data_IF_320962341781
#
_entry.id   IF_320962341781
#
_cell.length_a   1.000
_cell.length_b   1.000
_cell.length_c   1.000
_cell.angle_alpha   90.00
_cell.angle_beta   90.00
_cell.angle_gamma   90.00
#
_symmetry.space_group_name_H-M   'P 1'
#
loop_
_entity.id
_entity.type
_entity.pdbx_description
1 polymer ?
#
# COMPACT_ATOMS: atom_id res chain seq x y z
N UNK A 1 21.38 -21.27 -16.75
CA UNK A 1 20.72 -21.59 -18.39
C UNK A 1 20.85 -19.57 -17.82
N UNK A 2 21.13 -18.68 -18.90
CA UNK A 2 20.85 -17.65 -18.89
C UNK A 2 19.79 -16.90 -19.73
N UNK A 3 18.56 -16.66 -18.92
CA UNK A 3 17.03 -15.70 -19.79
C UNK A 3 17.80 -14.18 -20.02
N UNK A 4 17.51 -14.02 -21.48
CA UNK A 4 17.77 -12.63 -21.79
C UNK A 4 16.04 -12.21 -22.13
N UNK A 5 15.71 -11.05 -21.17
CA UNK A 5 14.94 -10.41 -21.00
C UNK A 5 14.77 -9.88 -21.82
N UNK A 6 13.42 -9.52 -22.92
CA UNK A 6 13.55 -7.82 -24.24
C UNK A 6 12.79 -7.62 -23.55
N UNK A 7 12.23 -6.69 -23.00
CA UNK A 7 11.23 -5.63 -22.95
C UNK A 7 10.83 -5.15 -24.35
N UNK A 8 9.58 -5.59 -24.46
CA UNK A 8 8.98 -4.96 -26.12
C UNK A 8 7.66 -4.06 -25.53
N UNK A 9 7.40 -3.17 -25.21
CA UNK A 9 6.36 -2.11 -24.66
C UNK A 9 5.66 -2.42 -26.11
N UNK A 10 4.48 -3.60 -25.92
CA UNK A 10 3.32 -3.60 -26.82
C UNK A 10 2.30 -2.78 -26.33
N UNK A 11 2.22 -1.52 -27.42
CA UNK A 11 0.85 -0.92 -27.09
C UNK A 11 -0.23 -2.00 -27.92
N UNK A 12 -1.33 -1.65 -26.98
CA UNK A 12 -2.59 -2.68 -27.38
C UNK A 12 -3.70 -1.81 -27.99
N UNK A 13 -3.46 -1.75 -29.69
CA UNK A 13 -4.22 -0.96 -30.40
C UNK A 13 -5.75 -1.97 -30.23
N UNK A 14 -7.08 -1.60 -29.50
CA UNK A 14 -8.06 -2.75 -30.08
C UNK A 14 -8.70 -1.71 -31.18
N UNK A 15 -8.85 -2.81 -32.49
CA UNK A 15 -10.00 -2.69 -33.01
C UNK A 15 -11.06 -3.14 -33.28
N UNK A 16 -12.48 -2.54 -32.41
CA UNK A 16 -13.36 -3.12 -32.60
C UNK A 16 -14.10 -1.76 -34.20
N UNK A 17 -14.10 -2.49 -34.70
CA UNK A 17 -15.09 -2.34 -36.16
C UNK A 17 -16.35 -2.36 -36.01
N UNK A 18 -17.17 -1.39 -35.04
CA UNK A 18 -18.82 -1.31 -35.75
C UNK A 18 -19.12 -0.24 -36.28
N UNK A 19 -19.91 -0.71 -37.40
CA UNK A 19 -20.62 0.20 -38.13
C UNK A 19 -21.47 1.22 -37.96
N UNK A 20 -21.48 2.34 -37.76
CA UNK A 20 -21.82 3.59 -36.93
C UNK A 20 -23.20 4.06 -37.70
N UNK A 21 -24.57 3.94 -36.93
CA UNK A 21 -25.43 5.09 -38.04
C UNK A 21 -25.32 5.81 -37.38
N UNK A 22 -24.59 7.22 -37.79
CA UNK A 22 -24.94 8.70 -38.16
C UNK A 22 -26.15 9.65 -37.35
N UNK A 23 -25.99 9.47 -36.05
CA UNK A 23 -26.42 10.49 -35.29
C UNK A 23 -25.91 12.31 -35.29
N UNK A 24 -25.48 12.72 -36.19
CA UNK A 24 -24.26 13.94 -36.23
C UNK A 24 -24.63 15.04 -36.32
N UNK A 25 -26.25 15.49 -35.50
CA UNK A 25 -26.80 16.42 -35.80
C UNK A 25 -26.91 17.51 -34.56
N UNK A 26 -27.00 16.80 -32.99
CA UNK A 26 -27.48 17.31 -32.11
C UNK A 26 -26.41 17.67 -30.85
N UNK A 27 -25.42 17.17 -31.11
CA UNK A 27 -24.40 17.39 -30.24
C UNK A 27 -23.59 18.23 -30.34
N UNK A 28 -23.31 19.12 -31.76
CA UNK A 28 -22.05 19.92 -31.88
C UNK A 28 -23.32 21.14 -31.66
N UNK A 29 -24.44 21.47 -31.87
CA UNK A 29 -25.52 22.52 -30.93
C UNK A 29 -25.55 22.93 -29.72
N UNK A 30 -25.43 21.82 -28.34
CA UNK A 30 -25.22 21.83 -27.27
C UNK A 30 -24.08 22.02 -26.40
N UNK A 31 -22.83 21.98 -27.10
CA UNK A 31 -21.54 22.37 -26.50
C UNK A 31 -21.03 23.84 -26.80
N UNK A 32 -21.51 24.37 -28.15
CA UNK A 32 -20.11 25.40 -28.51
C UNK A 32 -19.96 26.46 -27.50
N UNK A 33 -19.34 26.62 -26.56
CA UNK A 33 -18.64 27.34 -26.11
C UNK A 33 -17.47 27.99 -26.26
N UNK A 34 -17.24 29.73 -25.87
CA UNK A 34 -17.10 30.26 -26.55
C UNK A 34 -15.27 30.11 -26.45
N UNK A 35 -14.22 29.77 -27.13
CA UNK A 35 -13.06 29.43 -27.37
C UNK A 35 -12.71 27.51 -27.44
N UNK A 36 -13.56 26.74 -27.52
CA UNK A 36 -13.15 25.66 -28.42
C UNK A 36 -13.39 25.79 -29.65
N UNK A 37 -12.45 24.52 -30.33
CA UNK A 37 -12.68 24.24 -31.75
C UNK A 37 -13.80 23.30 -31.54
N UNK A 38 -14.66 23.09 -32.33
CA UNK A 38 -15.49 22.20 -32.41
C UNK A 38 -14.54 20.98 -33.02
N UNK A 39 -14.33 19.22 -32.76
CA UNK A 39 -13.84 18.13 -32.87
C UNK A 39 -12.25 18.26 -32.43
N UNK A 40 -11.72 19.34 -31.66
CA UNK A 40 -10.33 19.31 -31.20
C UNK A 40 -10.52 18.35 -30.38
N UNK A 41 -9.22 17.57 -29.55
CA UNK A 41 -8.84 16.88 -28.32
C UNK A 41 -8.60 17.45 -27.34
N UNK A 42 -8.44 17.27 -26.51
CA UNK A 42 -8.51 17.71 -24.78
C UNK A 42 -7.01 18.29 -25.21
N UNK A 43 -5.72 17.50 -25.60
CA UNK A 43 -4.42 18.27 -25.97
C UNK A 43 -4.60 19.65 -26.81
N UNK A 44 -5.65 19.34 -27.80
CA UNK A 44 -5.62 20.46 -28.67
C UNK A 44 -6.33 22.15 -27.99
N UNK A 45 -7.59 21.61 -27.44
CA UNK A 45 -8.09 22.52 -26.25
C UNK A 45 -7.10 23.25 -25.65
N UNK A 46 -6.54 22.53 -24.65
CA UNK A 46 -5.22 23.00 -23.99
C UNK A 46 -4.48 23.87 -24.13
N UNK A 47 -3.98 23.72 -25.70
CA UNK A 47 -2.93 24.27 -26.14
C UNK A 47 -3.34 25.49 -26.62
N UNK A 48 -4.69 26.14 -26.81
CA UNK A 48 -5.42 27.42 -26.68
C UNK A 48 -5.53 28.19 -25.95
N UNK A 49 -5.16 27.68 -24.14
CA UNK A 49 -5.70 28.41 -23.12
C UNK A 49 -4.14 28.76 -22.92
N UNK A 50 -3.76 30.09 -23.07
CA UNK A 50 -2.36 30.65 -22.28
C UNK A 50 -2.15 30.23 -20.60
N UNK A 51 -3.42 30.55 -19.95
CA UNK A 51 -3.08 30.59 -18.68
C UNK A 51 -3.01 29.09 -17.65
N UNK A 52 -3.28 28.03 -18.75
CA UNK A 52 -2.91 26.53 -18.62
C UNK A 52 -1.94 26.52 -19.19
N UNK A 53 -0.87 27.04 -19.77
CA UNK A 53 0.14 26.70 -20.66
C UNK A 53 1.08 26.21 -19.81
N UNK A 54 1.71 26.66 -18.32
CA UNK A 54 2.65 25.75 -17.70
C UNK A 54 2.52 24.36 -17.25
N UNK A 55 1.11 24.60 -17.13
CA UNK A 55 0.70 22.74 -16.52
C UNK A 55 0.75 22.38 -18.08
N UNK A 56 0.38 22.46 -19.35
CA UNK A 56 0.44 21.77 -20.73
C UNK A 56 1.95 21.19 -20.72
N UNK A 57 2.79 22.24 -20.12
CA UNK A 57 4.48 22.35 -20.66
C UNK A 57 4.85 20.73 -19.65
N UNK A 58 4.13 21.09 -18.27
CA UNK A 58 4.85 19.66 -17.84
C UNK A 58 4.20 18.57 -18.04
N UNK A 59 2.57 18.37 -19.34
CA UNK A 59 2.19 17.25 -19.51
C UNK A 59 2.90 16.81 -20.57
N UNK A 60 3.49 17.87 -21.46
CA UNK A 60 4.52 17.24 -22.80
C UNK A 60 5.65 16.90 -22.30
N UNK A 61 6.72 17.48 -21.27
CA UNK A 61 7.54 17.04 -20.93
C UNK A 61 7.46 15.26 -20.03
N UNK A 62 6.26 14.86 -19.44
CA UNK A 62 6.38 13.52 -18.86
C UNK A 62 5.41 12.85 -20.05
N UNK A 63 5.41 13.44 -21.09
CA UNK A 63 4.94 12.42 -22.18
C UNK A 63 3.19 12.14 -22.06
N UNK A 64 2.31 12.76 -21.76
CA UNK A 64 1.07 12.65 -21.96
C UNK A 64 0.21 13.19 -23.01
N UNK A 65 0.97 13.54 -23.65
CA UNK A 65 0.57 14.30 -25.16
C UNK A 65 -0.60 13.31 -25.74
N UNK A 66 0.27 12.17 -26.03
CA UNK A 66 -0.49 11.05 -26.80
C UNK A 66 -1.58 10.46 -26.60
N UNK A 67 -1.83 10.32 -25.30
CA UNK A 67 -2.61 9.89 -24.40
C UNK A 67 -3.66 10.72 -24.18
N UNK A 68 -3.57 12.40 -24.14
CA UNK A 68 -4.36 13.37 -24.20
C UNK A 68 -5.45 13.48 -25.45
N UNK A 69 -4.02 13.50 -26.65
CA UNK A 69 -5.10 13.20 -28.23
C UNK A 69 -5.24 12.51 -28.21
N UNK A 70 -5.52 11.15 -27.90
CA UNK A 70 -6.29 9.47 -28.14
C UNK A 70 -7.51 9.77 -28.45
N UNK A 71 -8.21 8.63 -28.85
CA UNK A 71 -9.58 8.83 -28.52
C UNK A 71 -10.06 8.50 -27.64
N UNK A 72 -9.50 8.00 -26.15
CA UNK A 72 -9.62 7.68 -25.16
C UNK A 72 -10.40 8.74 -24.33
N UNK A 73 -11.50 8.51 -23.46
CA UNK A 73 -12.25 9.28 -23.00
C UNK A 73 -11.82 9.93 -21.65
N UNK A 74 -11.23 11.47 -21.59
CA UNK A 74 -10.83 11.41 -19.78
C UNK A 74 -11.30 13.10 -19.78
N UNK A 75 -11.47 13.02 -18.23
CA UNK A 75 -11.52 14.52 -17.51
C UNK A 75 -10.38 15.30 -17.41
N UNK A 76 -10.19 16.01 -17.77
CA UNK A 76 -8.73 17.17 -16.60
C UNK A 76 -9.30 18.31 -16.36
N UNK A 77 -8.79 18.37 -14.97
CA UNK A 77 -9.06 19.90 -14.11
C UNK A 77 -7.71 20.16 -14.23
N UNK A 78 -7.32 21.43 -15.52
CA UNK A 78 -6.18 22.23 -15.72
C UNK A 78 -5.67 23.05 -14.14
N UNK A 79 -5.07 22.80 -13.75
CA UNK A 79 -4.72 24.12 -12.66
C UNK A 79 -3.41 25.39 -13.08
N UNK A 80 -4.00 25.91 -13.44
CA UNK A 80 -3.57 27.75 -13.13
C UNK A 80 -2.16 27.30 -11.94
N UNK A 81 -0.92 27.32 -12.65
CA UNK A 81 0.54 27.28 -11.90
C UNK A 81 1.55 28.35 -12.27
N UNK A 82 2.07 28.72 -11.98
CA UNK A 82 3.51 29.58 -12.59
C UNK A 82 4.32 28.60 -13.26
N UNK A 83 5.36 29.19 -14.18
CA UNK A 83 6.65 28.86 -14.95
C UNK A 83 7.03 27.95 -13.76
N UNK A 84 7.97 28.80 -13.05
CA UNK A 84 8.86 28.33 -11.92
C UNK A 84 8.29 27.09 -11.32
N UNK A 85 6.95 27.02 -11.55
CA UNK A 85 6.34 25.74 -10.25
C UNK A 85 6.18 25.00 -11.19
N UNK A 86 5.57 25.24 -12.83
CA UNK A 86 6.47 24.08 -13.89
C UNK A 86 7.94 23.36 -14.16
N UNK A 87 8.42 24.34 -13.80
CA UNK A 87 9.45 23.72 -13.93
C UNK A 87 10.17 23.00 -12.56
N UNK A 88 9.80 23.00 -11.72
CA UNK A 88 10.17 22.34 -10.44
C UNK A 88 9.32 20.96 -10.57
N UNK A 89 7.94 20.80 -10.98
CA UNK A 89 7.82 19.53 -11.51
C UNK A 89 8.10 18.99 -12.93
N UNK A 90 9.06 19.11 -13.88
CA UNK A 90 9.79 18.90 -14.16
C UNK A 90 11.29 18.47 -14.00
N UNK A 91 11.73 19.20 -13.38
CA UNK A 91 12.84 18.67 -12.80
C UNK A 91 12.85 17.71 -11.33
N UNK A 92 12.12 17.63 -10.73
CA UNK A 92 11.14 16.31 -10.08
C UNK A 92 11.01 14.63 -10.84
N UNK A 93 10.73 15.25 -11.93
CA UNK A 93 10.10 14.04 -12.90
C UNK A 93 11.49 13.67 -13.65
N UNK A 94 12.17 14.41 -13.90
CA UNK A 94 13.78 14.00 -14.61
C UNK A 94 14.46 13.61 -13.73
N UNK A 95 15.06 14.46 -12.31
CA UNK A 95 15.72 13.77 -11.14
C UNK A 95 15.48 12.31 -11.05
N UNK A 96 13.73 11.86 -10.86
CA UNK A 96 13.56 10.54 -10.09
C UNK A 96 13.43 9.57 -11.25
N UNK A 97 13.18 9.57 -12.62
CA UNK A 97 13.62 9.28 -13.73
C UNK A 97 14.95 8.82 -13.82
N UNK A 98 15.82 9.44 -13.53
CA UNK A 98 17.46 9.38 -13.82
C UNK A 98 18.16 8.51 -12.69
N UNK A 99 17.19 8.18 -11.32
CA UNK A 99 17.23 7.94 -10.13
C UNK A 99 16.49 6.21 -10.06
N UNK A 100 15.83 6.11 -11.18
CA UNK A 100 15.36 4.34 -11.64
C UNK A 100 13.59 4.59 -10.84
N UNK A 101 13.35 5.25 -10.48
CA UNK A 101 12.03 5.43 -9.73
C UNK A 101 10.74 4.92 -10.71
N UNK A 102 9.89 4.53 -10.82
CA UNK A 102 8.99 3.81 -11.31
C UNK A 102 7.85 4.67 -11.58
N UNK A 103 6.87 4.78 -12.81
CA UNK A 103 6.20 6.66 -13.03
C UNK A 103 4.78 6.12 -11.52
N UNK A 104 4.85 5.20 -10.59
CA UNK A 104 3.83 4.96 -10.10
C UNK A 104 3.89 5.53 -8.79
N UNK A 105 5.43 5.31 -8.55
CA UNK A 105 6.08 6.47 -7.59
C UNK A 105 6.47 7.49 -8.00
N UNK A 106 7.03 8.01 -9.09
CA UNK A 106 6.73 9.11 -9.58
C UNK A 106 6.77 10.64 -9.18
N UNK A 107 6.69 11.66 -7.90
CA UNK A 107 6.02 12.24 -7.49
C UNK A 107 5.48 13.23 -8.56
N UNK A 108 5.67 13.59 -9.53
CA UNK A 108 5.21 14.46 -10.37
C UNK A 108 3.68 13.46 -11.58
N UNK A 109 4.48 12.70 -11.39
CA UNK A 109 3.35 11.64 -12.32
C UNK A 109 1.91 11.64 -11.55
N UNK A 110 2.45 10.98 -9.97
CA UNK A 110 1.29 10.23 -9.01
C UNK A 110 0.73 11.17 -8.11
N UNK A 111 1.83 12.88 -7.91
CA UNK A 111 0.87 13.51 -7.02
C UNK A 111 0.33 15.13 -7.55
N UNK A 112 1.16 14.95 -9.00
CA UNK A 112 0.82 16.41 -9.35
C UNK A 112 0.05 15.67 -10.66
N UNK A 113 0.29 15.26 -11.98
CA UNK A 113 -0.39 15.23 -13.07
C UNK A 113 -1.64 14.10 -12.88
N UNK A 114 -1.64 13.01 -12.58
CA UNK A 114 -2.66 12.07 -12.21
C UNK A 114 -3.38 12.62 -11.29
N UNK A 115 -3.02 13.50 -10.04
CA UNK A 115 -3.85 14.14 -9.43
C UNK A 115 -5.10 14.80 -10.03
N UNK A 116 -4.86 15.05 -11.74
CA UNK A 116 -6.04 15.89 -12.12
C UNK A 116 -6.68 15.35 -13.13
N UNK A 117 -6.66 14.32 -13.82
CA UNK A 117 -6.93 13.51 -14.80
C UNK A 117 -8.05 12.45 -14.27
N UNK A 118 -9.24 12.72 -14.64
CA UNK A 118 -9.99 11.36 -14.79
C UNK A 118 -10.44 10.32 -15.96
N UNK A 119 -10.28 9.73 -16.05
CA UNK A 119 -11.60 8.87 -17.03
C UNK A 119 -12.71 8.95 -17.21
N UNK A 120 -13.20 8.85 -18.28
CA UNK A 120 -14.43 9.21 -18.61
C UNK A 120 -14.71 10.83 -18.19
N UNK A 121 -16.00 10.73 -19.30
CA UNK A 121 -16.24 12.03 -19.63
C UNK A 121 -17.20 12.81 -17.92
N UNK A 122 -16.89 13.79 -17.74
CA UNK A 122 -17.60 13.92 -16.25
C UNK A 122 -17.91 15.75 -16.40
N UNK A 123 -18.98 15.50 -16.56
CA UNK A 123 -20.11 17.11 -16.94
C UNK A 123 -20.46 17.65 -15.32
N UNK A 124 -19.63 18.79 -14.49
CA UNK A 124 -19.79 19.14 -13.82
C UNK A 124 -21.13 20.45 -13.73
N UNK A 125 -21.48 20.60 -14.90
CA UNK A 125 -22.83 21.29 -14.85
C UNK A 125 -24.11 21.13 -14.23
N UNK A 126 -23.88 18.98 -14.41
CA UNK A 126 -25.41 18.59 -14.35
C UNK A 126 -25.22 17.99 -12.85
N UNK A 127 -23.96 18.15 -11.69
CA UNK A 127 -24.71 18.22 -10.57
C UNK A 127 -25.25 18.64 -9.49
N UNK A 128 -26.19 17.37 -9.40
CA UNK A 128 -27.55 18.28 -7.96
C UNK A 128 -27.35 17.47 -6.75
N UNK A 129 -25.78 16.87 -6.64
CA UNK A 129 -25.06 17.01 -5.13
C UNK A 129 -23.46 16.64 -5.35
N UNK A 130 -22.89 16.86 -4.78
CA UNK A 130 -21.92 16.39 -4.27
C UNK A 130 -21.58 14.96 -4.52
N UNK A 131 -19.93 14.97 -5.74
CA UNK A 131 -19.94 13.64 -6.02
C UNK A 131 -18.37 13.36 -5.60
N UNK A 132 -18.33 11.88 -5.77
CA UNK A 132 -16.54 11.77 -5.55
C UNK A 132 -16.15 11.51 -7.05
N UNK A 133 -14.63 11.60 -7.16
CA UNK A 133 -14.26 11.01 -8.79
C UNK A 133 -13.11 10.23 -8.39
N UNK A 134 -12.92 9.09 -9.27
CA UNK A 134 -11.94 8.68 -8.83
C UNK A 134 -10.55 9.30 -10.01
N UNK A 135 -9.78 9.93 -9.43
CA UNK A 135 -8.37 10.43 -10.21
C UNK A 135 -7.74 8.99 -10.78
N UNK A 136 -6.55 9.48 -11.89
CA UNK A 136 -5.48 8.51 -12.38
C UNK A 136 -4.47 7.70 -11.59
N UNK A 137 -4.79 8.59 -10.92
CA UNK A 137 -3.84 7.74 -9.11
C UNK A 137 -4.72 7.30 -8.29
N UNK A 138 -5.90 6.82 -8.50
CA UNK A 138 -6.49 5.79 -7.12
C UNK A 138 -7.16 6.61 -6.53
N UNK A 139 -6.83 8.30 -6.17
CA UNK A 139 -7.32 8.96 -5.22
C UNK A 139 -8.54 9.22 -5.52
N UNK A 140 -9.89 9.55 -4.44
CA UNK A 140 -10.90 10.06 -4.59
C UNK A 140 -11.39 11.58 -4.41
N UNK A 141 -11.69 12.15 -5.09
CA UNK A 141 -11.74 13.89 -4.78
C UNK A 141 -12.98 14.12 -5.00
N UNK A 142 -13.53 15.12 -3.91
CA UNK A 142 -15.25 15.41 -3.83
C UNK A 142 -15.52 16.40 -5.28
N UNK A 143 -16.24 16.45 -5.31
CA UNK A 143 -16.67 16.74 -6.81
C UNK A 143 -18.03 17.73 -6.80
N UNK A 144 -18.11 19.31 -6.73
CA UNK A 144 -18.87 19.98 -6.97
C UNK A 144 -19.31 20.92 -8.42
N UNK A 145 -20.32 20.98 -8.52
CA UNK A 145 -20.28 22.35 -9.63
C UNK A 145 -19.83 23.35 -10.10
N UNK A 146 -18.45 23.83 -8.61
CA UNK A 146 -17.71 24.90 -8.96
C UNK A 146 -16.57 24.31 -8.16
N UNK A 147 -16.20 23.25 -7.65
CA UNK A 147 -14.76 23.03 -6.83
C UNK A 147 -14.67 21.08 -7.34
N UNK A 148 -13.51 21.34 -6.84
CA UNK A 148 -12.57 20.55 -6.89
C UNK A 148 -12.05 19.88 -5.42
N UNK A 149 -12.46 19.17 -4.84
CA UNK A 149 -12.01 18.56 -3.53
C UNK A 149 -11.99 19.26 -2.60
N UNK A 150 -12.89 20.54 -2.21
CA UNK A 150 -13.52 21.05 -1.76
C UNK A 150 -12.50 22.50 -1.45
N UNK A 151 -11.42 22.12 -2.04
CA UNK A 151 -10.47 23.56 -1.97
C UNK A 151 -10.07 24.30 -3.12
N UNK A 152 -10.00 23.74 -4.43
CA UNK A 152 -9.85 24.09 -5.80
C UNK A 152 -10.94 24.78 -6.51
N UNK A 153 -11.22 25.88 -6.83
CA UNK A 153 -12.40 26.76 -7.47
C UNK A 153 -12.38 26.17 -9.16
N UNK A 154 -13.18 25.63 -9.76
CA UNK A 154 -13.38 25.87 -11.12
C UNK A 154 -13.13 27.17 -11.90
N UNK A 155 -12.40 27.75 -12.58
CA UNK A 155 -12.35 29.01 -13.55
C UNK A 155 -13.40 28.47 -15.16
N UNK A 156 -14.46 29.92 -14.85
CA UNK A 156 -15.30 29.62 -15.94
C UNK A 156 -15.78 28.28 -16.51
N UNK A 157 -16.40 27.91 -17.49
CA UNK A 157 -17.07 26.73 -18.21
C UNK A 157 -16.14 25.90 -18.57
N UNK A 158 -16.54 24.58 -18.32
CA UNK A 158 -15.91 23.51 -18.32
C UNK A 158 -15.86 23.47 -20.21
N UNK A 159 -15.16 23.27 -20.57
CA UNK A 159 -14.38 23.24 -22.55
C UNK A 159 -14.39 21.37 -22.93
N UNK A 160 -15.75 21.26 -23.70
CA UNK A 160 -15.97 20.21 -24.26
C UNK A 160 -14.90 19.53 -25.47
N UNK A 161 -14.63 18.52 -25.56
CA UNK A 161 -13.51 18.51 -26.42
C UNK A 161 -13.63 17.07 -26.95
N UNK A 162 -13.10 16.72 -28.60
CA UNK A 162 -13.69 15.31 -28.98
C UNK A 162 -13.77 14.30 -28.01
N UNK A 163 -12.64 13.98 -27.32
CA UNK A 163 -12.28 12.94 -26.62
C UNK A 163 -12.36 13.23 -24.73
N UNK A 164 -13.46 13.95 -24.73
CA UNK A 164 -13.57 14.58 -22.90
C UNK A 164 -13.95 15.77 -22.85
N UNK A 165 -14.09 16.45 -21.44
CA UNK A 165 -14.13 17.75 -20.82
C UNK A 165 -12.71 18.13 -20.48
N UNK A 166 -12.74 19.21 -20.49
CA UNK A 166 -11.60 20.41 -19.57
C UNK A 166 -12.31 21.30 -19.06
N UNK A 167 -11.40 21.44 -18.04
CA UNK A 167 -11.79 22.14 -16.86
C UNK A 167 -10.51 22.87 -16.17
N UNK A 168 -10.49 24.33 -16.29
CA UNK A 168 -9.69 24.74 -15.73
C UNK A 168 -9.55 24.94 -14.27
N UNK A 169 -9.03 24.99 -13.56
CA UNK A 169 -8.73 25.58 -12.00
C UNK A 169 -7.86 26.73 -11.40
N UNK A 170 -7.91 27.39 -10.14
CA UNK A 170 -7.53 28.40 -9.61
C UNK A 170 -6.45 28.16 -8.76
N UNK A 171 -6.13 26.54 -8.90
CA UNK A 171 -4.55 26.16 -8.43
C UNK A 171 -4.83 24.52 -8.62
N UNK A 172 -3.73 23.82 -7.87
CA UNK A 172 -3.60 22.41 -7.80
C UNK A 172 -4.00 21.91 -6.74
N UNK A 173 -4.86 20.83 -7.10
CA UNK A 173 -5.49 20.38 -5.90
C UNK A 173 -4.50 19.23 -5.06
N UNK A 174 -4.68 19.70 -3.79
CA UNK A 174 -3.91 18.93 -3.02
C UNK A 174 -3.77 17.59 -2.99
N UNK A 175 -2.26 16.90 -3.07
CA UNK A 175 -2.35 15.47 -2.64
C UNK A 175 -2.45 14.85 -1.34
N UNK A 176 -3.47 14.24 -1.23
CA UNK A 176 -3.49 13.20 0.13
C UNK A 176 -2.99 12.12 0.05
N UNK A 177 -1.56 11.98 0.57
CA UNK A 177 -1.43 10.61 0.51
C UNK A 177 -1.86 9.27 1.11
N UNK A 178 -1.68 8.30 0.53
CA UNK A 178 -2.28 7.14 1.42
C UNK A 178 -0.74 6.62 2.58
N UNK A 179 -0.96 5.72 3.03
CA UNK A 179 -0.29 5.38 4.35
C UNK A 179 1.11 4.49 3.69
N UNK A 180 1.17 3.54 2.66
CA UNK A 180 2.51 3.61 1.83
C UNK A 180 2.95 4.60 1.01
N UNK A 181 2.11 5.35 0.77
CA UNK A 181 2.97 6.56 -0.08
C UNK A 181 3.41 7.96 1.01
N UNK A 182 2.93 7.95 2.34
CA UNK A 182 3.39 8.61 3.62
C UNK A 182 4.61 8.34 3.84
N UNK A 183 4.51 6.70 4.35
CA UNK A 183 5.85 6.21 4.31
C UNK A 183 7.22 6.34 4.03
N UNK A 184 6.99 6.68 2.37
CA UNK A 184 8.02 6.76 1.56
C UNK A 184 8.18 8.30 1.31
N UNK A 185 7.44 9.33 1.56
CA UNK A 185 7.44 10.71 1.68
C UNK A 185 8.80 10.69 2.69
N UNK A 186 8.84 10.39 4.11
CA UNK A 186 9.77 10.48 5.23
C UNK A 186 10.78 9.68 6.03
N UNK A 187 11.28 9.17 5.08
CA UNK A 187 12.86 8.27 4.79
C UNK A 187 13.81 8.38 5.85
N UNK A 188 14.51 9.84 5.85
CA UNK A 188 15.76 10.00 6.41
C UNK A 188 15.42 10.41 7.75
N UNK A 189 16.79 10.71 8.31
CA UNK A 189 17.29 10.86 10.14
C UNK A 189 16.78 9.75 10.79
N UNK A 190 16.32 10.10 12.04
CA UNK A 190 16.54 8.80 12.78
C UNK A 190 14.94 8.46 12.91
N UNK A 191 14.67 9.83 12.87
CA UNK A 191 13.09 9.75 12.98
C UNK A 191 12.27 9.39 11.40
N UNK A 192 13.06 9.12 10.43
CA UNK A 192 12.59 8.66 9.49
C UNK A 192 12.30 7.38 8.74
N UNK A 193 11.55 6.29 8.35
CA UNK A 193 10.95 5.16 8.12
C UNK A 193 11.60 4.67 6.82
N UNK A 194 13.26 4.56 6.40
CA UNK A 194 13.66 3.89 5.74
C UNK A 194 13.96 2.66 5.58
N UNK A 195 14.36 2.20 7.54
CA UNK A 195 14.60 0.57 7.19
C UNK A 195 13.08 -0.03 7.15
N UNK A 196 11.93 0.49 7.56
CA UNK A 196 10.66 -0.41 7.67
C UNK A 196 10.30 -0.27 5.76
N UNK A 197 10.40 0.71 5.17
CA UNK A 197 10.08 1.48 4.09
C UNK A 197 11.32 0.00 2.70
N UNK A 198 12.19 -0.14 2.72
CA UNK A 198 13.11 -1.25 2.71
C UNK A 198 12.95 -2.24 2.38
N UNK A 199 12.40 -2.86 4.05
CA UNK A 199 12.17 -3.99 4.16
C UNK A 199 10.55 -4.53 3.37
N UNK A 200 9.87 -3.87 3.38
CA UNK A 200 8.35 -3.40 2.58
C UNK A 200 8.98 -3.78 0.97
N UNK A 201 9.62 -3.09 0.59
CA UNK A 201 9.93 -3.22 -0.66
C UNK A 201 10.22 -4.38 -1.26
N UNK A 202 11.57 -4.98 -0.16
CA UNK A 202 11.51 -6.12 -0.65
C UNK A 202 11.14 -7.56 -0.48
N UNK A 203 9.89 -7.03 -0.17
CA UNK A 203 8.50 -8.29 -0.50
C UNK A 203 7.58 -8.14 -1.86
N UNK A 204 7.99 -6.66 -2.57
CA UNK A 204 7.33 -6.77 -4.25
C UNK A 204 7.45 -7.91 -4.64
N UNK A 205 6.77 -8.66 -5.62
CA UNK A 205 6.74 -9.44 -5.85
C UNK A 205 5.61 -9.15 -7.46
N UNK A 206 6.30 -9.84 -8.53
CA UNK A 206 5.24 -9.79 -9.37
C UNK A 206 5.15 -10.62 -10.40
N UNK A 207 3.45 -11.19 -10.48
CA UNK A 207 3.03 -12.32 -11.38
C UNK A 207 2.38 -12.33 -12.29
N UNK A 208 2.09 -13.56 -13.03
CA UNK A 208 1.38 -13.33 -14.13
C UNK A 208 -0.24 -13.42 -13.07
N UNK A 209 -1.48 -12.68 -14.20
CA UNK A 209 -2.61 -12.58 -14.01
C UNK A 209 -3.08 -13.31 -14.58
N UNK A 210 -3.20 -14.68 -14.70
CA UNK A 210 -3.92 -15.90 -15.64
C UNK A 210 -5.29 -15.47 -15.68
N UNK A 211 -6.12 -14.80 -15.21
CA UNK A 211 -7.59 -14.84 -15.60
C UNK A 211 -6.97 -13.39 -15.84
N UNK A 212 -6.84 -12.11 -16.45
CA UNK A 212 -6.34 -11.42 -17.34
C UNK A 212 -5.44 -11.71 -18.77
N UNK A 213 -5.14 -12.62 -18.98
CA UNK A 213 -4.25 -13.11 -19.69
C UNK A 213 -4.50 -13.73 -20.28
N UNK A 214 -4.56 -13.74 -22.09
CA UNK A 214 -4.96 -14.44 -23.04
C UNK A 214 -4.03 -15.80 -23.33
N UNK A 215 -4.72 -16.83 -23.49
CA UNK A 215 -4.13 -18.14 -23.21
C UNK A 215 -4.10 -18.78 -25.26
N UNK A 216 -2.61 -19.12 -24.98
CA UNK A 216 -2.41 -18.99 -26.95
C UNK A 216 -2.15 -20.93 -26.74
N UNK A 217 -2.41 -21.79 -25.89
CA UNK A 217 -2.43 -23.35 -25.98
C UNK A 217 -1.79 -23.81 -24.86
N UNK A 218 -1.84 -25.24 -24.90
CA UNK A 218 -0.34 -25.99 -23.66
C UNK A 218 0.59 -26.72 -24.35
N UNK A 219 1.58 -25.98 -24.05
CA UNK A 219 2.84 -26.59 -24.58
C UNK A 219 3.98 -27.25 -23.19
N UNK A 220 3.94 -28.53 -22.87
CA UNK A 220 4.62 -29.38 -22.42
C UNK A 220 3.93 -29.47 -21.04
N UNK A 221 2.60 -28.77 -20.81
CA UNK A 221 1.61 -29.39 -19.99
C UNK A 221 1.37 -28.18 -19.10
N UNK A 222 2.27 -26.76 -19.75
CA UNK A 222 2.30 -25.29 -18.93
C UNK A 222 1.39 -24.65 -20.04
N UNK A 223 0.78 -23.83 -19.20
CA UNK A 223 -0.50 -23.37 -20.03
C UNK A 223 0.57 -21.83 -20.97
N UNK A 224 0.90 -21.57 -22.24
CA UNK A 224 1.25 -20.68 -22.46
C UNK A 224 0.43 -19.21 -22.85
N UNK A 225 0.75 -18.21 -22.66
CA UNK A 225 0.03 -16.97 -23.26
C UNK A 225 0.39 -16.23 -24.15
N UNK A 226 -0.96 -16.08 -25.20
CA UNK A 226 -0.58 -14.67 -26.39
C UNK A 226 -0.21 -13.71 -25.45
N UNK A 227 -1.08 -12.79 -24.67
CA UNK A 227 -0.46 -12.09 -23.93
C UNK A 227 -0.86 -12.11 -22.92
N UNK A 228 0.53 -11.36 -22.48
CA UNK A 228 0.24 -11.77 -20.72
C UNK A 228 0.39 -10.38 -20.05
N UNK A 229 -0.31 -10.76 -19.16
CA UNK A 229 -0.96 -9.39 -17.76
C UNK A 229 0.02 -9.93 -16.52
N UNK A 230 1.22 -8.87 -16.54
CA UNK A 230 1.07 -8.89 -15.41
C UNK A 230 0.69 -8.01 -14.43
N UNK A 231 0.97 -8.43 -12.99
CA UNK A 231 0.60 -7.69 -11.73
C UNK A 231 1.34 -7.95 -10.82
N UNK A 232 1.37 -6.16 -10.08
CA UNK A 232 2.71 -6.31 -9.04
C UNK A 232 1.84 -6.41 -7.80
N UNK A 233 2.52 -6.79 -6.65
CA UNK A 233 1.61 -6.90 -5.14
C UNK A 233 2.98 -6.70 -4.39
N UNK A 234 2.57 -6.29 -2.87
CA UNK A 234 3.64 -6.59 -1.95
C UNK A 234 2.73 -7.60 -1.35
N UNK A 235 3.76 -8.80 -0.36
CA UNK A 235 3.37 -10.12 0.32
C UNK A 235 3.08 -9.45 1.22
N UNK A 236 3.57 -8.31 2.13
CA UNK A 236 3.25 -8.02 3.55
C UNK A 236 1.87 -7.05 3.46
N UNK A 237 1.38 -6.25 2.22
CA UNK A 237 0.45 -5.60 2.37
C UNK A 237 -0.75 -6.55 2.17
N UNK A 238 -0.56 -7.45 1.59
CA UNK A 238 -1.91 -8.46 1.43
C UNK A 238 -2.11 -9.40 2.08
N UNK A 239 -1.30 -9.74 3.20
CA UNK A 239 -1.07 -10.35 3.93
C UNK A 239 -1.67 -9.71 5.32
N UNK A 240 -1.06 -8.27 5.80
CA UNK A 240 -1.08 -8.05 6.96
C UNK A 240 -1.83 -6.39 7.34
N UNK A 241 -1.82 -5.92 6.00
CA UNK A 241 -2.80 -4.39 5.91
C UNK A 241 -2.26 -3.56 4.41
N UNK A 242 -3.66 -3.41 3.54
CA UNK A 242 -3.57 -2.80 2.47
C UNK A 242 -3.21 -1.61 2.21
N UNK A 243 -2.03 -0.80 3.15
CA UNK A 243 -1.85 0.31 2.95
C UNK A 243 -1.58 1.15 1.97
N UNK A 244 -1.47 0.15 0.93
CA UNK A 244 -1.56 1.14 -0.58
C UNK A 244 -2.35 1.20 -1.24
N UNK A 245 -3.69 0.94 -0.94
CA UNK A 245 -4.86 0.83 -1.97
C UNK A 245 -5.37 1.98 -0.91
N UNK A 246 -6.85 2.65 -1.90
CA UNK A 246 -7.54 3.76 -2.17
C UNK A 246 -9.20 2.78 -1.22
N UNK A 247 -8.74 1.82 -0.87
CA UNK A 247 -10.28 0.93 -1.16
C UNK A 247 -10.65 0.74 0.59
N UNK A 248 -9.08 0.38 1.19
CA UNK A 248 -8.98 0.17 2.49
C UNK A 248 -9.04 0.99 3.55
N UNK A 249 -9.29 0.97 5.46
CA UNK A 249 -8.73 1.88 6.19
C UNK A 249 -7.84 1.31 7.44
N UNK A 250 -6.96 1.56 7.43
CA UNK A 250 -5.90 1.04 8.31
C UNK A 250 -5.26 2.42 9.42
N UNK A 251 -4.90 1.82 10.46
CA UNK A 251 -4.16 2.86 11.30
C UNK A 251 -2.42 1.59 11.06
N UNK A 252 -1.68 2.15 10.99
CA UNK A 252 -0.19 1.75 11.08
C UNK A 252 0.97 2.74 12.04
N UNK A 253 1.12 1.30 12.75
CA UNK A 253 2.18 1.82 13.51
C UNK A 253 3.46 1.27 13.04
N UNK A 254 4.09 2.78 12.35
CA UNK A 254 5.57 2.13 12.00
C UNK A 254 7.29 2.62 12.80
N UNK A 255 8.01 1.82 12.94
CA UNK A 255 8.85 1.67 13.61
C UNK A 255 9.87 2.87 13.26
N UNK A 256 10.32 3.94 13.31
CA UNK A 256 11.44 4.67 12.99
C UNK A 256 12.91 4.23 12.86
N UNK A 257 13.39 4.71 11.87
CA UNK A 257 14.90 3.91 11.88
C UNK A 257 15.86 3.82 13.16
N UNK A 258 15.43 4.51 14.17
CA UNK A 258 16.23 4.94 15.44
C UNK A 258 15.84 3.30 16.36
N UNK A 259 14.53 2.97 16.25
CA UNK A 259 13.68 1.87 16.43
C UNK A 259 13.97 0.63 15.96
N UNK A 260 14.00 1.14 14.66
CA UNK A 260 14.48 0.23 14.00
C UNK A 260 15.88 -0.26 14.29
N UNK A 261 16.82 0.56 14.70
CA UNK A 261 17.51 -0.41 15.03
C UNK A 261 18.43 -0.80 16.40
N UNK A 262 17.99 0.08 16.96
CA UNK A 262 17.87 -0.08 18.82
C UNK A 262 16.98 -1.78 19.11
N UNK A 263 16.32 -1.73 17.96
CA UNK A 263 15.75 -3.64 18.77
C UNK A 263 15.94 -4.41 17.86
N UNK A 264 16.35 -4.48 16.57
CA UNK A 264 16.79 -5.29 15.35
C UNK A 264 17.64 -6.47 16.33
N UNK A 265 18.56 -6.31 16.93
CA UNK A 265 19.33 -7.19 17.41
C UNK A 265 18.90 -7.82 18.84
N UNK A 266 17.64 -7.27 19.45
CA UNK A 266 17.09 -8.05 20.54
C UNK A 266 16.46 -8.94 20.07
N UNK A 267 15.79 -8.59 18.65
CA UNK A 267 14.08 -9.70 18.00
C UNK A 267 14.93 -10.40 17.69
N UNK A 268 16.60 -10.40 17.27
CA UNK A 268 17.49 -11.81 15.95
C UNK A 268 17.27 -12.43 17.44
N UNK A 269 17.85 -12.03 18.66
CA UNK A 269 18.12 -12.61 19.79
C UNK A 269 17.24 -13.64 20.37
N UNK A 270 16.20 -13.62 19.76
CA UNK A 270 14.82 -14.24 20.04
C UNK A 270 14.63 -15.45 19.04
N UNK A 271 15.32 -15.67 17.73
CA UNK A 271 15.31 -16.65 16.73
C UNK A 271 16.42 -17.96 17.20
N UNK A 272 16.76 -18.40 16.85
CA UNK A 272 17.44 -19.66 16.45
C UNK A 272 17.08 -20.98 15.17
N UNK A 273 17.93 -20.99 14.20
CA UNK A 273 17.55 -21.72 13.30
C UNK A 273 18.75 -22.80 12.89
N UNK A 274 18.55 -24.27 12.61
CA UNK A 274 19.55 -24.71 12.51
C UNK A 274 19.68 -24.94 10.97
N UNK A 275 20.48 -25.57 10.19
CA UNK A 275 21.58 -25.20 8.95
C UNK A 275 20.74 -26.70 7.86
N UNK A 276 19.76 -27.50 8.87
CA UNK A 276 19.75 -29.05 8.55
C UNK A 276 18.48 -29.22 6.98
N UNK A 277 17.98 -27.82 6.55
CA UNK A 277 16.77 -27.62 5.72
C UNK A 277 16.74 -26.72 4.19
N UNK A 278 18.05 -26.75 4.03
CA UNK A 278 18.97 -26.28 2.92
C UNK A 278 18.19 -24.90 2.66
N UNK A 279 18.21 -23.94 4.03
CA UNK A 279 17.87 -22.59 4.20
C UNK A 279 18.83 -22.36 5.13
N UNK A 280 20.07 -21.43 4.57
CA UNK A 280 20.83 -20.37 5.74
C UNK A 280 19.76 -20.10 7.00
N UNK A 281 20.30 -20.49 7.99
CA UNK A 281 19.62 -20.38 9.46
C UNK A 281 19.94 -18.91 10.08
N UNK A 282 21.04 -18.19 9.44
CA UNK A 282 21.37 -16.57 9.96
C UNK A 282 20.03 -16.19 8.94
N UNK A 283 20.21 -16.26 7.92
CA UNK A 283 18.80 -15.77 6.93
C UNK A 283 17.68 -15.44 7.12
N UNK A 284 17.52 -16.97 7.95
CA UNK A 284 15.65 -16.89 8.57
C UNK A 284 15.80 -15.93 9.74
N UNK A 285 16.84 -16.04 10.70
CA UNK A 285 17.10 -15.38 11.91
C UNK A 285 16.51 -13.74 11.52
N UNK A 286 17.68 -13.75 10.33
CA UNK A 286 17.28 -12.05 10.18
C UNK A 286 16.01 -11.68 10.03
N UNK A 287 15.37 -12.48 9.09
CA UNK A 287 13.83 -12.45 8.34
C UNK A 287 13.12 -12.42 9.57
N UNK A 288 13.07 -12.88 10.13
CA UNK A 288 11.81 -13.58 11.55
C UNK A 288 11.98 -11.94 12.62
N UNK A 289 13.57 -11.76 12.94
CA UNK A 289 13.29 -10.63 13.05
C UNK A 289 13.41 -9.63 13.11
N UNK A 290 12.82 -9.12 11.60
CA UNK A 290 12.41 -7.90 10.85
C UNK A 290 11.22 -7.80 10.91
N UNK A 291 10.58 -9.24 11.03
CA UNK A 291 8.51 -9.67 10.86
C UNK A 291 8.27 -9.02 12.52
N UNK A 292 9.03 -9.05 13.50
CA UNK A 292 9.11 -8.21 14.36
C UNK A 292 8.19 -7.13 14.62
N UNK A 293 8.63 -6.58 13.36
CA UNK A 293 8.13 -5.21 13.41
C UNK A 293 6.90 -4.89 12.60
N UNK A 294 6.79 -6.13 12.04
CA UNK A 294 5.30 -6.72 10.91
C UNK A 294 4.04 -6.53 12.01
N UNK A 295 4.13 -7.52 12.90
CA UNK A 295 3.08 -8.48 13.42
C UNK A 295 2.82 -7.03 14.70
N UNK A 296 1.43 -7.05 14.73
CA UNK A 296 0.78 -6.61 15.50
C UNK A 296 0.98 -4.96 15.32
N UNK A 297 1.13 -3.89 14.22
CA UNK A 297 1.70 -2.93 13.96
C UNK A 297 0.40 -2.72 12.71
N UNK A 298 -0.25 -3.40 12.21
CA UNK A 298 -1.35 -2.85 11.03
C UNK A 298 -2.64 -3.17 11.92
N UNK A 299 -4.14 -2.12 12.09
CA UNK A 299 -5.13 -2.63 11.93
C UNK A 299 -5.80 -1.89 11.78
N UNK A 300 -6.90 -3.12 10.57
CA UNK A 300 -7.84 -2.39 10.08
C UNK A 300 -9.45 -2.27 11.04
N UNK A 301 -9.14 -1.02 10.55
CA UNK A 301 -9.94 0.11 11.44
C UNK A 301 -11.84 -0.34 11.09
N UNK A 302 -11.89 -0.61 9.81
CA UNK A 302 -13.05 -1.43 9.51
C UNK A 302 -13.88 -2.48 10.28
N UNK A 303 -12.56 -3.32 11.29
CA UNK A 303 -12.75 -4.73 11.09
C UNK A 303 -13.18 -4.63 12.80
N UNK A 304 -12.98 -3.30 13.53
CA UNK A 304 -12.96 -3.10 15.07
C UNK A 304 -14.03 -3.18 15.38
N UNK A 305 -14.32 -3.72 16.59
CA UNK A 305 -15.31 -4.01 17.66
C UNK A 305 -16.05 -3.23 17.54
N UNK A 306 -17.53 -2.96 17.80
CA UNK A 306 -18.30 -1.74 17.23
C UNK A 306 -19.06 -1.54 18.64
N UNK A 307 -19.10 -0.51 19.29
CA UNK A 307 -18.77 1.24 18.61
C UNK A 307 -17.40 1.41 18.77
N UNK A 308 -16.97 1.50 17.77
CA UNK A 308 -15.44 1.95 17.33
C UNK A 308 -14.92 3.45 17.54
N UNK A 309 -14.68 3.99 18.70
CA UNK A 309 -14.58 5.47 18.73
C UNK A 309 -12.94 5.60 18.83
N UNK A 310 -12.66 6.33 17.34
CA UNK A 310 -11.41 6.32 16.72
C UNK A 310 -10.24 7.63 17.22
N UNK A 311 -10.90 8.36 18.23
CA UNK A 311 -10.66 9.55 19.11
C UNK A 311 -10.53 8.96 20.52
N UNK A 312 -10.78 7.67 21.06
CA UNK A 312 -10.39 6.91 22.00
C UNK A 312 -10.72 5.85 22.25
N UNK A 313 -10.56 5.21 21.32
CA UNK A 313 -11.16 3.36 21.33
C UNK A 313 -10.56 3.05 23.02
N UNK A 314 -11.47 1.83 23.29
CA UNK A 314 -10.97 1.01 24.80
C UNK A 314 -10.05 0.10 24.23
N UNK A 315 -10.47 -0.16 23.02
CA UNK A 315 -9.15 -1.13 22.79
C UNK A 315 -8.82 -1.04 20.88
N UNK A 316 -7.82 -1.55 20.43
CA UNK A 316 -7.82 -1.91 19.23
C UNK A 316 -7.04 -3.26 19.10
N UNK A 317 -7.57 -3.97 17.33
CA UNK A 317 -7.23 -5.02 17.48
C UNK A 317 -6.28 -5.68 16.11
N UNK A 318 -4.93 -5.94 16.15
CA UNK A 318 -3.98 -6.15 15.14
C UNK A 318 -4.30 -7.27 13.86
N UNK A 319 -4.61 -6.95 12.64
CA UNK A 319 -4.61 -7.53 11.80
C UNK A 319 -4.12 -8.68 11.74
N UNK A 320 -3.26 -9.03 12.56
CA UNK A 320 -2.55 -10.32 12.91
C UNK A 320 -3.10 -11.38 14.25
N UNK A 321 -4.20 -10.86 14.47
CA UNK A 321 -5.29 -11.67 14.99
C UNK A 321 -5.92 -12.47 14.90
N UNK A 322 -5.85 -13.90 15.14
CA UNK A 322 -6.19 -15.18 15.14
C UNK A 322 -7.68 -15.31 15.90
N UNK A 323 -8.36 -16.19 15.80
CA UNK A 323 -9.52 -16.67 16.78
C UNK A 323 -8.96 -17.66 17.62
N UNK A 324 -7.77 -18.46 17.54
CA UNK A 324 -6.97 -19.11 18.25
C UNK A 324 -6.52 -18.14 19.52
N UNK A 325 -6.11 -17.05 19.46
CA UNK A 325 -5.71 -16.19 20.22
C UNK A 325 -5.98 -14.96 20.29
N UNK A 326 -7.28 -14.50 20.63
CA UNK A 326 -7.67 -13.19 20.75
C UNK A 326 -7.11 -12.10 21.16
N UNK A 327 -6.35 -12.16 22.82
CA UNK A 327 -5.45 -11.63 23.74
C UNK A 327 -4.39 -10.97 23.07
N UNK A 328 -3.57 -11.60 21.71
CA UNK A 328 -1.79 -11.62 21.46
C UNK A 328 -2.23 -10.30 21.09
N UNK A 329 -3.31 -9.98 19.77
CA UNK A 329 -3.06 -8.83 19.09
C UNK A 329 -4.15 -8.05 19.40
N UNK A 330 -4.38 -7.71 20.83
CA UNK A 330 -5.64 -6.78 21.47
C UNK A 330 -4.82 -6.28 22.19
N UNK A 331 -4.60 -4.43 21.93
CA UNK A 331 -4.06 -3.33 22.85
C UNK A 331 -5.48 -2.70 23.44
N UNK A 332 -5.52 -3.07 25.35
CA UNK A 332 -6.58 -1.91 25.75
C UNK A 332 -5.75 -0.92 25.43
N UNK A 333 -7.04 0.10 25.90
CA UNK A 333 -6.50 1.73 26.27
C UNK A 333 -5.18 2.30 25.50
N UNK A 334 -5.40 2.15 24.23
CA UNK A 334 -4.15 2.57 23.09
C UNK A 334 -3.58 3.84 23.30
N UNK A 335 -4.86 4.95 23.38
CA UNK A 335 -4.50 6.50 23.79
C UNK A 335 -4.10 6.95 25.49
N UNK A 336 -4.56 6.09 25.95
CA UNK A 336 -3.99 6.23 27.48
C UNK A 336 -2.30 5.76 28.00
N UNK A 337 -1.99 6.51 29.56
CA UNK A 337 -0.45 6.19 29.39
C UNK A 337 -0.56 5.33 29.82
N UNK A 338 0.69 5.00 28.99
CA UNK A 338 1.42 3.38 28.80
C UNK A 338 0.61 2.49 27.46
N UNK A 339 -0.61 3.62 26.93
CA UNK A 339 -0.83 2.60 26.04
C UNK A 339 0.27 2.60 24.46
N UNK A 340 -0.53 1.76 23.30
CA UNK A 340 0.53 1.93 22.14
C UNK A 340 0.40 3.18 21.70
N UNK A 341 -0.93 4.04 21.26
CA UNK A 341 -0.85 5.38 20.59
C UNK A 341 -0.40 6.29 21.47
N UNK A 342 -0.34 6.07 23.08
CA UNK A 342 -0.35 7.48 24.03
C UNK A 342 1.01 8.15 23.51
N UNK A 343 0.83 9.72 23.51
CA UNK A 343 1.96 10.52 22.86
C UNK A 343 2.20 10.58 21.72
N UNK A 344 1.80 9.91 21.01
CA UNK A 344 2.28 9.52 19.27
C UNK A 344 0.89 10.55 18.51
N UNK A 345 1.78 11.34 17.56
CA UNK A 345 0.84 12.30 16.74
C UNK A 345 0.76 11.69 15.35
N UNK A 346 -0.89 11.47 15.33
CA UNK A 346 -1.42 10.92 14.02
C UNK A 346 -1.19 11.90 12.73
N UNK A 347 -0.75 11.36 11.90
CA UNK A 347 -0.81 12.00 10.51
C UNK A 347 -1.64 11.39 9.66
N UNK A 348 -2.53 12.22 9.22
CA UNK A 348 -3.80 11.87 8.65
C UNK A 348 -3.39 11.20 7.20
N UNK A 349 -4.05 10.13 6.55
CA UNK A 349 -3.64 9.75 5.17
C UNK A 349 -4.92 9.67 4.26
N UNK A 350 -5.09 9.45 3.07
CA UNK A 350 -6.37 9.00 2.48
C UNK A 350 -7.11 7.57 2.74
N UNK A 351 -6.36 6.57 3.29
CA UNK A 351 -6.68 5.55 3.76
C UNK A 351 -6.53 5.01 5.17
N UNK A 352 -6.58 6.37 5.77
CA UNK A 352 -6.45 6.42 7.47
C UNK A 352 -5.06 6.85 8.24
N UNK A 353 -4.77 6.22 9.18
CA UNK A 353 -3.90 7.16 9.81
C UNK A 353 -2.21 6.83 9.85
N UNK A 354 -1.43 7.14 9.66
CA UNK A 354 0.03 6.51 9.83
C UNK A 354 0.73 7.08 11.55
N UNK A 355 1.01 6.33 12.22
CA UNK A 355 1.62 6.59 13.33
C UNK A 355 3.10 6.53 13.53
N UNK A 356 3.92 7.33 13.90
CA UNK A 356 5.27 7.09 13.92
C UNK A 356 6.14 6.63 15.43
N UNK A 357 6.13 5.58 15.68
CA UNK A 357 6.85 5.05 16.88
C UNK A 357 7.76 5.72 16.99
N UNK A 358 7.88 6.50 17.93
CA UNK A 358 9.47 6.98 18.55
C UNK A 358 9.90 6.08 20.05
N UNK A 359 9.32 5.23 20.63
CA UNK A 359 9.10 4.27 21.72
C UNK A 359 8.10 3.24 21.09
N UNK A 360 9.18 2.04 21.12
CA UNK A 360 8.25 0.77 20.59
C UNK A 360 7.14 -0.35 21.82
N UNK A 361 6.14 0.10 21.26
CA UNK A 361 5.31 -0.66 22.43
C UNK A 361 4.57 -1.78 22.11
N UNK A 362 5.15 -2.25 21.36
CA UNK A 362 4.38 -3.57 20.77
C UNK A 362 5.13 -4.55 21.62
N UNK A 363 4.73 -5.17 22.48
CA UNK A 363 5.86 -5.96 23.36
C UNK A 363 5.85 -7.55 22.50
N UNK A 364 6.72 -8.08 22.94
CA UNK A 364 7.01 -9.65 21.84
C UNK A 364 5.70 -11.04 22.33
N UNK A 365 5.36 -11.06 23.59
CA UNK A 365 4.06 -11.07 23.57
C UNK A 365 2.89 -11.06 23.05
N UNK A 366 2.63 -10.22 22.42
CA UNK A 366 1.09 -9.36 21.34
C UNK A 366 2.41 -10.20 19.89
N UNK A 367 2.72 -10.96 19.68
CA UNK A 367 3.29 -10.86 18.35
C UNK A 367 3.09 -12.85 18.24
N UNK A 368 3.45 -12.91 17.02
CA UNK A 368 2.16 -14.40 16.94
C UNK A 368 3.39 -15.61 16.80
N UNK A 369 4.68 -15.09 16.88
CA UNK A 369 5.88 -16.07 17.41
C UNK A 369 6.33 -16.10 19.04
N UNK A 370 5.60 -15.14 20.08
CA UNK A 370 6.10 -15.26 21.13
C UNK A 370 4.82 -15.35 21.84
N UNK A 371 4.55 -16.47 21.92
CA UNK A 371 2.92 -16.76 22.41
C UNK A 371 3.84 -17.65 23.46
N UNK A 372 2.94 -17.21 24.88
CA UNK A 372 2.95 -17.86 25.91
C UNK A 372 2.82 -19.05 25.72
N UNK A 373 3.05 -20.39 26.80
CA UNK A 373 2.89 -21.95 26.19
C UNK A 373 2.04 -21.92 27.85
N UNK A 374 1.34 -22.29 27.99
CA UNK A 374 0.78 -23.16 29.10
C UNK A 374 0.94 -24.60 28.92
N UNK A 375 1.44 -24.89 30.30
CA UNK A 375 1.88 -26.72 30.41
C UNK A 375 1.14 -26.42 31.97
N UNK A 376 0.16 -27.52 32.09
CA UNK A 376 -0.54 -27.57 33.58
C UNK A 376 0.09 -28.96 33.87
N UNK A 377 0.72 -28.64 35.45
CA UNK A 377 1.57 -30.09 35.80
C UNK A 377 0.54 -31.04 36.37
N UNK A 378 -0.92 -30.67 35.86
CA UNK A 378 -2.06 -32.00 36.60
C UNK A 378 -1.65 -32.94 35.06
N UNK A 379 -1.29 -32.64 34.18
CA UNK A 379 -1.46 -33.62 32.50
C UNK A 379 0.35 -33.91 32.48
N UNK A 380 1.29 -34.47 33.59
CA UNK A 380 1.94 -34.73 33.31
C UNK A 380 2.55 -36.29 33.09
N UNK A 381 1.53 -36.82 33.00
CA UNK A 381 1.48 -38.51 32.82
C UNK A 381 1.65 -38.62 31.20
N UNK A 382 1.61 -37.47 30.25
CA UNK A 382 1.58 -37.15 28.92
C UNK A 382 3.27 -37.17 28.62
N UNK A 383 3.59 -37.13 29.33
CA UNK A 383 5.51 -36.20 29.53
C UNK A 383 6.73 -37.45 29.80
N UNK A 384 7.08 -37.97 28.84
CA UNK A 384 8.11 -38.80 28.46
C UNK A 384 9.01 -39.06 29.66
N UNK A 385 9.63 -37.50 29.34
CA UNK A 385 10.93 -36.90 30.18
C UNK A 385 10.91 -35.44 30.22
N UNK A 386 11.38 -35.27 32.12
CA UNK A 386 11.54 -33.60 32.30
C UNK A 386 13.01 -33.40 32.68
N UNK A 387 13.83 -33.07 32.36
CA UNK A 387 15.70 -33.03 32.58
C UNK A 387 15.34 -31.59 32.96
N UNK A 388 16.18 -31.47 34.29
CA UNK A 388 16.45 -30.19 35.08
C UNK A 388 17.54 -30.33 34.55
N UNK A 389 18.31 -29.38 33.64
CA UNK A 389 19.94 -29.38 33.66
C UNK A 389 20.85 -28.45 34.55
N UNK A 390 21.50 -28.76 35.29
CA UNK A 390 22.64 -27.92 35.51
C UNK A 390 21.91 -26.82 36.15
N UNK A 391 22.85 -25.77 36.58
CA UNK A 391 22.57 -24.73 37.13
C UNK A 391 21.47 -23.57 37.18
N UNK A 392 20.92 -24.42 35.97
CA UNK A 392 20.05 -23.28 35.42
C UNK A 392 18.67 -23.53 35.27
N UNK A 393 17.80 -22.63 35.11
CA UNK A 393 16.61 -22.46 35.78
C UNK A 393 15.78 -22.61 33.81
N UNK A 394 16.34 -23.23 33.42
CA UNK A 394 16.04 -23.97 32.15
C UNK A 394 14.96 -25.74 32.78
N UNK A 395 14.13 -25.74 31.97
CA UNK A 395 13.55 -26.51 32.11
C UNK A 395 13.44 -27.32 30.51
N UNK A 396 13.75 -28.15 30.21
CA UNK A 396 13.87 -28.91 29.13
C UNK A 396 12.85 -30.32 28.72
N UNK A 397 11.52 -29.82 28.55
CA UNK A 397 10.24 -30.66 28.34
C UNK A 397 10.19 -31.39 27.08
N UNK A 398 10.74 -32.13 27.11
CA UNK A 398 11.00 -33.00 25.80
C UNK A 398 9.26 -34.24 25.33
N UNK A 399 8.28 -33.03 24.93
CA UNK A 399 7.21 -33.80 24.59
C UNK A 399 7.06 -34.33 23.94
N UNK A 400 6.52 -35.81 23.65
CA UNK A 400 6.43 -36.84 22.53
C UNK A 400 4.84 -36.32 21.63
N UNK A 401 3.80 -35.93 22.69
CA UNK A 401 2.95 -35.95 21.60
C UNK A 401 2.25 -34.63 22.44
N UNK A 402 2.35 -33.68 22.13
CA UNK A 402 1.41 -32.30 21.98
C UNK A 402 0.33 -32.10 21.31
N UNK A 403 -0.74 -33.52 21.55
CA UNK A 403 -2.26 -33.03 21.12
C UNK A 403 -2.58 -31.26 21.87
N UNK A 404 -3.06 -30.34 21.12
CA UNK A 404 -3.33 -29.08 21.28
C UNK A 404 -3.63 -28.30 23.16
N UNK A 405 -2.67 -28.80 23.89
CA UNK A 405 -2.86 -28.71 25.01
C UNK A 405 -1.84 -27.58 25.60
N UNK A 406 -2.55 -26.50 26.19
CA UNK A 406 -1.66 -25.11 26.70
C UNK A 406 -1.04 -25.54 27.93
N UNK A 407 0.13 -24.91 28.08
CA UNK A 407 0.91 -25.18 29.04
C UNK A 407 1.63 -23.79 29.70
N UNK A 408 1.54 -23.96 31.10
CA UNK A 408 1.44 -22.96 31.78
C UNK A 408 3.07 -23.35 33.11
N UNK A 409 3.98 -22.72 32.80
CA UNK A 409 5.21 -22.64 33.52
C UNK A 409 5.10 -21.73 34.63
N UNK A 410 5.16 -21.68 35.89
CA UNK A 410 4.35 -21.17 37.14
C UNK A 410 6.07 -20.38 37.32
N UNK A 411 7.16 -20.63 37.24
CA UNK A 411 8.44 -20.53 37.66
C UNK A 411 9.05 -19.71 37.08
N UNK A 412 10.00 -18.81 36.72
CA UNK A 412 10.65 -18.05 35.37
C UNK A 412 11.80 -18.96 35.00
N UNK A 413 11.52 -19.60 34.31
CA UNK A 413 12.93 -20.72 33.67
C UNK A 413 12.04 -20.54 31.97
N UNK A 414 13.23 -20.95 31.13
CA UNK A 414 12.79 -20.95 29.96
C UNK A 414 12.50 -22.40 29.42
N UNK A 415 11.25 -22.01 28.36
CA UNK A 415 10.64 -23.36 28.07
C UNK A 415 11.11 -23.80 26.86
N UNK A 416 12.16 -24.75 26.46
CA UNK A 416 12.35 -24.89 25.37
C UNK A 416 11.16 -26.22 24.65
N UNK A 417 10.09 -25.75 23.79
CA UNK A 417 9.56 -27.07 23.31
C UNK A 417 9.88 -27.06 21.98
N UNK A 418 10.58 -28.37 21.83
CA UNK A 418 10.92 -29.42 20.56
C UNK A 418 9.47 -29.76 20.08
N UNK A 419 9.43 -29.39 19.25
CA UNK A 419 8.18 -30.00 18.03
C UNK A 419 8.52 -31.19 17.52
N UNK A 420 8.47 -32.42 18.42
CA UNK A 420 9.18 -33.65 17.72
C UNK A 420 7.85 -33.83 16.01
N UNK A 421 6.73 -33.14 15.88
CA UNK A 421 6.43 -33.62 14.71
C UNK A 421 6.30 -33.28 13.40
N UNK A 422 7.20 -34.50 12.91
CA UNK A 422 7.53 -34.73 11.78
C UNK A 422 6.60 -33.73 10.14
N UNK A 423 7.09 -33.01 9.59
CA UNK A 423 6.97 -32.47 9.02
C UNK A 423 6.75 -31.00 9.13
N UNK A 424 7.03 -30.17 10.15
CA UNK A 424 7.42 -28.78 10.48
C UNK A 424 8.75 -28.24 10.96
N UNK A 425 9.55 -28.43 9.88
CA UNK A 425 10.97 -28.30 10.39
C UNK A 425 11.41 -26.98 9.81
N UNK A 426 10.31 -26.03 9.98
CA UNK A 426 10.62 -24.60 9.66
C UNK A 426 10.16 -23.87 10.68
N UNK A 427 9.90 -24.62 11.89
CA UNK A 427 9.33 -23.20 12.88
C UNK A 427 10.81 -23.08 13.92
N UNK A 428 10.82 -21.82 14.57
CA UNK A 428 12.29 -21.29 15.17
C UNK A 428 12.20 -22.11 16.50
N UNK A 429 13.18 -22.51 16.91
CA UNK A 429 13.23 -22.63 18.49
C UNK A 429 13.53 -21.16 19.10
N UNK A 430 12.49 -21.49 20.32
CA UNK A 430 12.08 -20.28 21.00
C UNK A 430 13.35 -20.63 22.28
N UNK A 431 14.07 -20.18 22.43
CA UNK A 431 15.08 -20.18 23.79
C UNK A 431 14.52 -19.20 24.83
#
# INVERSE_FOLDING_TARGET
MKLKYYMQTGVVALIAATTGVSCTDTWDDHYSVNGSVPGATLWENMLLDESIRPFVRVLDSCGYKDMLNSNQVFTVWAPEITEEEAQEWIETYKREKSQGVVDDDNATLNQFIRNHIALYNRQVSSLTEDETVKMLNGKRLSLTSSMLNGEVNMVGNGVPSSNGMLYKVDGPATFFPNIWERVRMDLEGENGLDSVANFFLSWNRVELDEEASVPGGIVDGETVYLDSVMYNYNIIFNNYGQIDTEDSSYWYVAPTNKIWRENIDKYRSYFEFHNNLGKDGDSLQNLYSKLMFVYGSFFNVREQELPFNEANPDSIVATTYTSYSPDFSKFEWPMQAGGLLHGLTPQDCSNGRLYKATDWRIPPTKLIYMRPIQVEAEYANNYSTVTLSGDSTAIQVNAVEATNENFRVSTGGYLVVKDSRSGRTNQPEIT
#
